data_IF_777431195670
#
_entry.id   IF_777431195670
#
_cell.length_a   1.000
_cell.length_b   1.000
_cell.length_c   1.000
_cell.angle_alpha   90.00
_cell.angle_beta   90.00
_cell.angle_gamma   90.00
#
_symmetry.space_group_name_H-M   'P 1'
#
loop_
_entity.id
_entity.type
_entity.pdbx_description
1 polymer ?
#
# COMPACT_ATOMS: atom_id res chain seq x y z
N UNK A 1 -3.60 19.78 -10.23
CA UNK A 1 -3.12 19.17 -11.61
C UNK A 1 -2.91 18.12 -11.35
N UNK A 2 -2.84 17.11 -12.42
CA UNK A 2 -2.03 15.99 -12.35
C UNK A 2 -1.23 15.69 -12.94
N UNK A 3 -0.39 14.73 -12.33
CA UNK A 3 0.98 14.02 -12.35
C UNK A 3 1.50 12.87 -13.17
N UNK A 4 1.97 12.55 -14.32
CA UNK A 4 2.12 11.27 -15.04
C UNK A 4 2.89 10.31 -13.92
N UNK A 5 2.58 8.67 -13.73
CA UNK A 5 3.17 8.01 -13.25
C UNK A 5 3.83 6.92 -14.21
N UNK A 6 4.80 6.75 -14.23
CA UNK A 6 5.56 6.05 -15.47
C UNK A 6 5.98 4.60 -14.18
N UNK A 7 5.52 3.64 -14.62
CA UNK A 7 5.92 1.84 -13.99
C UNK A 7 6.36 1.29 -15.50
N UNK A 8 7.26 0.51 -14.73
CA UNK A 8 8.44 -0.40 -15.79
C UNK A 8 8.25 -2.09 -14.58
N UNK A 9 8.29 -3.02 -15.70
CA UNK A 9 7.75 -4.22 -15.21
C UNK A 9 8.95 -5.00 -15.75
N UNK A 10 9.61 -5.87 -14.63
CA UNK A 10 10.76 -6.49 -14.56
C UNK A 10 10.26 -8.08 -14.13
N UNK A 11 10.94 -9.30 -15.01
CA UNK A 11 10.58 -10.63 -14.30
C UNK A 11 11.33 -11.14 -13.50
N UNK A 12 11.23 -11.80 -12.48
CA UNK A 12 12.35 -12.41 -11.74
C UNK A 12 13.96 -12.40 -11.86
N UNK A 13 14.11 -12.81 -13.44
CA UNK A 13 14.97 -12.83 -13.60
C UNK A 13 15.77 -11.50 -13.93
N UNK A 14 15.27 -10.30 -13.73
CA UNK A 14 15.69 -8.71 -14.22
C UNK A 14 15.48 -8.69 -15.78
N UNK A 15 14.92 -9.22 -16.53
CA UNK A 15 15.04 -8.77 -17.31
C UNK A 15 13.48 -7.78 -17.74
N UNK A 16 13.16 -7.22 -18.36
CA UNK A 16 12.17 -6.41 -18.69
C UNK A 16 10.98 -7.11 -19.13
N UNK A 17 9.59 -6.28 -19.36
CA UNK A 17 8.70 -7.48 -19.27
C UNK A 17 7.25 -6.36 -20.12
N UNK A 18 7.13 -4.79 -19.28
CA UNK A 18 6.44 -4.37 -19.95
C UNK A 18 6.33 -3.18 -19.42
N UNK A 19 5.61 -1.95 -20.09
CA UNK A 19 5.30 -0.65 -19.38
C UNK A 19 3.92 -0.25 -18.96
N UNK A 20 3.89 0.54 -18.54
CA UNK A 20 2.68 0.97 -18.11
C UNK A 20 2.90 2.19 -17.53
N UNK A 21 1.71 3.16 -17.87
CA UNK A 21 1.67 4.69 -17.10
C UNK A 21 -0.03 4.78 -16.57
N UNK A 22 -0.05 6.18 -16.08
CA UNK A 22 -0.97 6.71 -15.44
C UNK A 22 -1.14 8.05 -14.95
N UNK A 23 -1.99 8.65 -15.10
CA UNK A 23 -2.23 10.10 -14.09
C UNK A 23 -3.30 9.92 -13.01
N UNK A 24 -2.31 10.47 -11.77
CA UNK A 24 -3.35 11.29 -10.29
C UNK A 24 -3.24 12.55 -10.22
N UNK A 25 -4.35 12.95 -9.54
CA UNK A 25 -4.17 13.65 -8.97
C UNK A 25 -2.95 14.27 -7.80
N UNK A 26 -2.71 13.38 -7.12
CA UNK A 26 -1.65 13.27 -6.01
C UNK A 26 -0.85 13.59 -6.36
N UNK A 27 0.11 14.90 -5.30
CA UNK A 27 0.65 15.41 -5.75
C UNK A 27 2.07 14.68 -4.90
N UNK A 28 2.04 14.33 -3.89
CA UNK A 28 2.71 13.86 -3.29
C UNK A 28 3.44 12.28 -3.87
N UNK A 29 4.82 12.49 -3.40
CA UNK A 29 4.88 10.68 -4.14
C UNK A 29 4.87 10.04 -2.96
N UNK A 30 4.64 10.25 -1.49
CA UNK A 30 4.11 9.49 -0.94
C UNK A 30 2.99 8.72 -1.27
N UNK A 31 2.02 9.46 -1.24
CA UNK A 31 0.31 9.13 -1.80
C UNK A 31 0.58 8.71 -2.95
N UNK A 32 1.09 8.84 -3.72
CA UNK A 32 1.33 7.63 -5.27
C UNK A 32 2.53 6.46 -5.21
N UNK A 33 3.18 6.51 -4.43
CA UNK A 33 4.07 5.31 -4.20
C UNK A 33 2.51 3.95 -3.38
N UNK A 34 1.85 4.87 -2.32
CA UNK A 34 0.86 4.12 -1.63
C UNK A 34 -0.08 3.30 -2.52
N UNK A 35 -0.63 4.59 -3.75
CA UNK A 35 -1.44 4.23 -4.65
C UNK A 35 -1.02 2.92 -5.15
N UNK A 36 0.26 3.08 -5.63
CA UNK A 36 1.00 2.09 -6.70
C UNK A 36 1.19 0.66 -5.89
N UNK A 37 0.93 0.78 -4.56
CA UNK A 37 1.08 -0.70 -3.58
C UNK A 37 -0.29 -1.32 -3.86
N UNK A 38 -0.92 -0.06 -3.69
CA UNK A 38 -3.15 -0.91 -3.51
C UNK A 38 -3.10 -1.20 -4.91
N UNK A 39 -2.49 -0.52 -6.12
CA UNK A 39 -2.73 -1.43 -7.39
C UNK A 39 -1.59 -2.94 -7.73
N UNK A 40 -0.77 -2.99 -6.94
CA UNK A 40 -0.17 -3.75 -6.79
C UNK A 40 -1.06 -5.43 -5.99
N UNK A 41 -1.61 -4.81 -4.98
CA UNK A 41 -1.97 -5.73 -3.45
C UNK A 41 -3.27 -6.14 -4.63
N UNK A 42 -3.84 -5.33 -5.19
CA UNK A 42 -5.17 -5.35 -6.01
C UNK A 42 -5.14 -6.16 -7.41
N UNK A 43 -3.81 -6.26 -7.98
CA UNK A 43 -3.14 -6.72 -9.19
C UNK A 43 -3.79 -6.32 -10.45
N UNK A 44 -4.12 -4.64 -10.18
CA UNK A 44 -4.69 -3.84 -11.42
C UNK A 44 -3.75 -3.15 -11.44
N UNK A 45 -2.33 -3.50 -12.15
CA UNK A 45 -1.48 -2.58 -12.66
C UNK A 45 -1.38 -2.24 -14.22
N UNK A 46 -1.58 -1.08 -14.30
CA UNK A 46 -1.53 -0.55 -16.02
C UNK A 46 -0.81 -1.20 -16.94
N UNK A 47 -1.14 -1.69 -17.68
CA UNK A 47 -0.10 -2.01 -19.07
C UNK A 47 -0.35 -3.51 -18.59
N UNK A 48 -0.65 -4.26 -17.43
CA UNK A 48 -0.44 -5.21 -17.22
C UNK A 48 -1.81 -6.28 -17.35
N UNK A 49 -1.97 -7.44 -17.90
CA UNK A 49 -4.04 -8.19 -17.52
C UNK A 49 -3.73 -8.56 -16.15
N UNK A 50 -5.27 -8.44 -16.16
CA UNK A 50 -5.86 -8.38 -14.67
C UNK A 50 -5.00 -9.84 -14.11
N UNK A 51 -5.06 -10.09 -12.30
CA UNK A 51 -4.48 -11.31 -11.89
C UNK A 51 -3.32 -11.53 -12.37
N UNK A 52 -2.65 -10.87 -13.47
CA UNK A 52 -0.91 -11.20 -13.61
C UNK A 52 -0.25 -9.99 -12.28
N UNK A 53 0.64 -10.87 -11.20
CA UNK A 53 1.09 -10.98 -10.13
C UNK A 53 2.59 -11.44 -10.00
N UNK A 54 3.40 -10.82 -9.54
CA UNK A 54 4.85 -11.13 -9.34
C UNK A 54 5.81 -10.70 -10.58
N UNK A 55 5.78 -9.12 -10.51
CA UNK A 55 6.42 -8.34 -11.36
C UNK A 55 7.57 -7.49 -9.89
N UNK A 56 8.52 -7.04 -10.73
CA UNK A 56 9.43 -6.48 -9.96
C UNK A 56 8.63 -4.64 -10.57
N UNK A 57 8.49 -3.78 -9.71
CA UNK A 57 7.69 -2.74 -10.56
C UNK A 57 8.39 -1.80 -9.91
N UNK A 58 9.30 -1.34 -11.06
CA UNK A 58 10.20 0.50 -10.82
C UNK A 58 9.20 1.46 -11.19
N UNK A 59 8.59 2.25 -10.21
CA UNK A 59 8.34 3.68 -10.41
C UNK A 59 8.77 5.30 -10.50
N UNK A 60 8.36 5.62 -11.51
CA UNK A 60 8.96 6.90 -11.39
C UNK A 60 8.23 7.97 -12.02
N UNK A 61 8.29 8.87 -11.39
CA UNK A 61 7.30 10.41 -11.61
C UNK A 61 8.01 11.46 -11.90
N UNK A 62 8.47 11.72 -13.54
CA UNK A 62 8.97 12.51 -14.40
C UNK A 62 8.85 13.57 -13.90
N UNK A 63 7.78 14.22 -13.65
CA UNK A 63 7.08 15.41 -13.44
C UNK A 63 6.99 16.14 -12.04
N UNK A 64 7.83 15.40 -11.12
CA UNK A 64 7.83 15.80 -9.55
C UNK A 64 8.86 16.37 -9.62
N UNK A 65 8.73 17.55 -8.41
CA UNK A 65 10.52 18.28 -8.60
C UNK A 65 11.27 17.66 -7.27
N UNK A 66 10.67 16.65 -7.13
CA UNK A 66 11.83 15.78 -5.67
C UNK A 66 11.75 14.03 -6.31
N UNK A 67 11.64 13.95 -8.04
CA UNK A 67 11.84 12.92 -8.59
C UNK A 67 12.80 11.91 -7.84
N UNK A 68 12.04 10.99 -7.42
CA UNK A 68 13.21 9.73 -6.46
C UNK A 68 12.20 8.33 -6.91
N UNK A 69 12.35 7.72 -8.48
CA UNK A 69 12.46 6.07 -8.35
C UNK A 69 12.18 5.46 -7.17
N UNK A 70 11.04 4.71 -7.38
CA UNK A 70 11.08 3.54 -6.35
C UNK A 70 10.79 2.07 -7.12
N UNK A 71 11.79 1.30 -6.40
CA UNK A 71 11.56 -0.22 -6.97
C UNK A 71 10.80 -0.93 -6.04
N UNK A 72 9.55 -1.56 -5.90
CA UNK A 72 8.66 -2.70 -5.65
C UNK A 72 8.79 -4.02 -5.99
N UNK A 73 9.34 -4.68 -4.88
CA UNK A 73 10.01 -6.43 -4.72
C UNK A 73 8.85 -7.16 -4.38
N UNK A 74 8.27 -8.40 -5.88
CA UNK A 74 7.03 -8.84 -5.37
C UNK A 74 7.53 -9.32 -3.78
N UNK A 75 6.17 -10.16 -3.31
CA UNK A 75 6.05 -11.15 -1.98
C UNK A 75 6.75 -9.96 -0.71
N UNK A 76 6.84 -8.91 -0.79
CA UNK A 76 7.65 -8.02 0.09
C UNK A 76 5.81 -7.50 0.94
N UNK A 77 5.54 -7.18 0.25
CA UNK A 77 4.41 -6.23 0.14
C UNK A 77 3.21 -6.70 1.24
N UNK A 78 2.89 -8.00 1.18
CA UNK A 78 1.88 -9.21 1.54
C UNK A 78 2.75 -9.28 3.43
N UNK A 79 4.41 -9.27 2.93
CA UNK A 79 4.60 -9.39 4.67
C UNK A 79 4.47 -8.45 5.23
N UNK A 80 4.63 -6.94 4.58
CA UNK A 80 4.80 -5.62 5.06
C UNK A 80 3.22 -5.09 5.80
N UNK A 81 2.54 -5.73 4.70
CA UNK A 81 0.62 -5.53 5.55
C UNK A 81 0.31 -6.38 6.06
N UNK A 82 0.71 -7.83 6.84
CA UNK A 82 0.73 -8.74 7.68
C UNK A 82 1.43 -8.47 9.01
N UNK A 83 2.43 -7.36 8.98
CA UNK A 83 3.15 -7.17 9.54
C UNK A 83 2.53 -5.42 9.85
N UNK A 84 2.06 -4.82 9.44
CA UNK A 84 1.12 -3.28 9.75
C UNK A 84 -0.35 -3.94 10.81
N UNK A 85 -0.93 -5.19 10.25
CA UNK A 85 -2.07 -5.42 10.93
C UNK A 85 -1.62 -6.34 12.01
N UNK A 86 -0.77 -7.09 12.22
CA UNK A 86 -0.44 -7.68 13.31
C UNK A 86 0.12 -6.30 14.06
N UNK A 87 -0.06 -5.31 14.12
CA UNK A 87 0.74 -3.96 14.89
C UNK A 87 -0.49 -3.51 15.49
N UNK A 88 -2.04 -3.45 14.71
CA UNK A 88 -2.92 -3.19 15.10
C UNK A 88 -4.03 -4.16 16.15
N UNK A 89 -4.08 -3.58 17.42
CA UNK A 89 -4.01 -4.08 18.79
C UNK A 89 -4.87 -5.50 18.46
N UNK A 90 -4.34 -6.57 19.07
CA UNK A 90 -4.57 -7.87 19.21
C UNK A 90 -5.97 -7.71 20.02
N UNK A 91 -7.19 -8.61 19.43
CA UNK A 91 -8.39 -8.97 20.41
C UNK A 91 -8.37 -8.93 21.76
N UNK A 92 -7.86 -9.37 22.19
CA UNK A 92 -7.23 -9.24 23.45
C UNK A 92 -7.62 -8.06 23.95
N UNK A 93 -6.65 -6.84 23.96
CA UNK A 93 -6.24 -5.40 24.13
C UNK A 93 -8.07 -4.73 24.00
N UNK A 94 -8.50 -5.13 23.07
CA UNK A 94 -9.57 -4.26 22.22
C UNK A 94 -10.91 -5.07 23.31
N UNK A 95 -11.03 -6.38 23.67
CA UNK A 95 -11.70 -6.87 24.86
C UNK A 95 -11.42 -6.27 26.08
N UNK A 96 -10.32 -6.15 26.76
CA UNK A 96 -10.05 -5.26 28.26
C UNK A 96 -10.28 -3.94 28.31
N UNK A 97 -9.89 -3.19 27.09
CA UNK A 97 -10.42 -2.10 27.11
C UNK A 97 -12.08 -1.88 26.97
N UNK A 98 -12.35 -2.67 26.50
CA UNK A 98 -13.72 -2.89 26.10
C UNK A 98 -14.40 -3.05 27.61
N UNK A 99 -13.93 -4.06 28.23
CA UNK A 99 -14.44 -4.31 29.71
C UNK A 99 -14.28 -3.22 30.68
N UNK A 100 -12.77 -2.56 30.69
CA UNK A 100 -12.72 -1.82 31.68
C UNK A 100 -13.53 0.21 31.40
N UNK A 101 -13.99 0.46 29.55
CA UNK A 101 -14.88 1.15 29.54
C UNK A 101 -16.82 1.16 30.14
N UNK A 102 -16.73 -0.37 29.96
CA UNK A 102 -18.12 -1.24 30.75
C UNK A 102 -18.13 -1.22 32.05
N UNK A 103 -17.39 -1.65 33.09
CA UNK A 103 -17.12 -1.33 34.12
C UNK A 103 -17.29 0.41 34.89
N UNK A 104 -16.55 0.98 34.18
CA UNK A 104 -16.65 2.31 34.43
C UNK A 104 -17.93 3.36 34.18
N UNK A 105 -18.69 2.47 33.22
CA UNK A 105 -20.30 2.57 33.30
C UNK A 105 -21.43 2.54 33.79
N UNK A 106 -21.10 0.99 34.81
CA UNK A 106 -21.81 0.69 35.99
C UNK A 106 -21.10 1.05 36.93
N UNK A 107 -20.47 1.38 37.32
CA UNK A 107 -19.92 2.27 38.68
C UNK A 107 -20.62 3.68 38.88
N UNK A 108 -20.89 4.06 37.68
CA UNK A 108 -21.70 5.38 37.78
C UNK A 108 -23.38 5.56 37.87
N UNK A 109 -23.55 4.39 37.67
CA UNK A 109 -24.84 4.16 38.12
C UNK A 109 -25.51 3.65 39.56
N UNK A 110 -24.35 3.79 40.19
CA UNK A 110 -24.76 3.10 41.92
C UNK A 110 -24.26 4.25 42.96
N UNK A 111 -24.46 5.69 42.30
CA UNK A 111 -24.22 6.36 43.03
C UNK A 111 -25.29 7.62 43.28
#
# INVERSE_FOLDING_TARGET
MKVKVELTYFKESGKYYSEGSYETPEISLYQIFEQVKLLIDTKKLPGLMEGHSDFYVLVDVPSHPNRRPRLFVPGLIFKQLSADLAQKESPKEIIERLKFKLESIWAHRCA
#
